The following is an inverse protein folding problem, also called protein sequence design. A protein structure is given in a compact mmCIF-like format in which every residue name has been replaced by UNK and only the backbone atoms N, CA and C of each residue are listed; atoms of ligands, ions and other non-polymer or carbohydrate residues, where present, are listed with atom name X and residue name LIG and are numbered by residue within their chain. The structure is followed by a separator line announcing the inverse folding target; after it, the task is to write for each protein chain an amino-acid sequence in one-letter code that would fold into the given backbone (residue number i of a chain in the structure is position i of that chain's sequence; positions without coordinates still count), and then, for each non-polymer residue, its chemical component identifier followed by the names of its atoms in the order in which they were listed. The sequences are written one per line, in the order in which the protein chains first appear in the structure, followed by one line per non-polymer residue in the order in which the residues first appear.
data_IF_096121174665
#
_entry.id   IF_096121174665
#
_cell.length_a   1.000
_cell.length_b   1.000
_cell.length_c   1.000
_cell.angle_alpha   90.00
_cell.angle_beta   90.00
_cell.angle_gamma   90.00
#
_symmetry.space_group_name_H-M   'P 1'
#
loop_
_entity.id
_entity.type
_entity.pdbx_description
1 polymer ?
#
# COMPACT_ATOMS: atom_id res chain seq x y z
N UNK A 1 -10.37 19.08 -18.84
CA UNK A 1 -9.10 20.13 -19.36
C UNK A 1 -8.28 18.94 -20.03
N UNK A 2 -7.47 19.55 -21.26
CA UNK A 2 -6.58 19.18 -22.23
C UNK A 2 -5.11 19.21 -20.69
N UNK A 3 -4.42 17.93 -20.38
CA UNK A 3 -2.86 18.46 -20.14
C UNK A 3 -1.96 18.71 -21.28
N UNK A 4 -0.91 19.53 -20.57
CA UNK A 4 -0.52 20.57 -21.34
C UNK A 4 1.27 20.29 -20.84
N UNK A 5 2.15 20.67 -21.80
CA UNK A 5 3.48 20.23 -21.69
C UNK A 5 4.39 21.54 -21.99
N UNK A 6 5.43 21.60 -21.46
CA UNK A 6 6.05 22.89 -21.66
C UNK A 6 7.54 22.49 -22.44
N UNK A 7 7.51 23.48 -23.71
CA UNK A 7 8.85 23.41 -24.22
C UNK A 7 8.99 24.39 -24.32
N UNK A 8 10.76 25.04 -24.11
CA UNK A 8 11.20 26.51 -23.93
C UNK A 8 10.31 27.50 -23.64
N UNK A 9 9.92 26.97 -22.06
CA UNK A 9 8.92 28.32 -21.63
C UNK A 9 7.50 28.59 -22.04
N UNK A 10 6.95 27.52 -23.20
CA UNK A 10 5.64 27.65 -23.90
C UNK A 10 5.07 26.33 -23.37
N UNK A 11 3.61 26.74 -22.68
CA UNK A 11 3.09 25.96 -22.81
C UNK A 11 1.74 25.37 -24.22
N UNK A 12 2.18 23.81 -24.01
CA UNK A 12 1.12 23.26 -25.25
C UNK A 12 0.19 22.25 -24.95
N UNK A 13 -0.99 22.04 -25.54
CA UNK A 13 -1.69 20.73 -25.43
C UNK A 13 -1.06 19.67 -25.92
N UNK A 14 -0.99 18.57 -24.82
CA UNK A 14 -0.66 17.06 -25.52
C UNK A 14 -1.70 16.84 -26.60
N UNK A 15 -1.10 16.09 -27.73
CA UNK A 15 -1.91 15.62 -28.90
C UNK A 15 -2.77 14.64 -28.35
N UNK A 16 -2.98 14.46 -29.17
CA UNK A 16 -4.19 13.02 -29.02
C UNK A 16 -2.96 11.70 -28.65
N UNK A 17 -2.11 11.38 -29.54
CA UNK A 17 -1.25 10.12 -29.05
C UNK A 17 0.03 10.30 -27.91
N UNK A 18 0.30 11.73 -27.75
CA UNK A 18 0.98 12.30 -26.72
C UNK A 18 0.01 11.94 -25.79
N UNK A 19 -1.18 11.53 -25.62
CA UNK A 19 -2.03 11.49 -24.31
C UNK A 19 -2.48 9.90 -24.35
N UNK A 20 -2.28 9.21 -25.46
CA UNK A 20 -2.95 8.17 -25.46
C UNK A 20 -1.09 7.05 -24.97
N UNK A 21 -0.53 8.14 -25.07
CA UNK A 21 1.23 7.26 -24.46
C UNK A 21 1.67 7.47 -23.21
N UNK A 22 0.82 8.55 -22.55
CA UNK A 22 0.99 8.87 -21.63
C UNK A 22 0.11 7.68 -20.45
N UNK A 23 -1.48 7.70 -20.80
CA UNK A 23 -2.11 6.49 -20.21
C UNK A 23 -1.62 5.09 -20.58
N UNK A 24 -0.90 4.26 -21.41
CA UNK A 24 -0.30 3.53 -21.45
C UNK A 24 0.62 3.24 -20.60
N UNK A 25 1.16 4.61 -20.41
CA UNK A 25 2.82 4.36 -19.39
C UNK A 25 1.95 4.42 -17.79
N UNK A 26 1.45 4.81 -17.78
CA UNK A 26 0.11 4.70 -16.54
C UNK A 26 -0.62 3.70 -16.17
N UNK A 27 -0.84 3.07 -17.18
CA UNK A 27 -1.78 1.74 -16.92
C UNK A 27 -0.41 0.35 -16.73
N UNK A 28 0.36 0.76 -17.28
CA UNK A 28 1.64 -0.21 -16.92
C UNK A 28 2.38 -0.49 -15.67
N UNK A 29 2.35 0.81 -15.43
CA UNK A 29 3.13 1.65 -14.24
C UNK A 29 1.90 0.46 -13.19
N UNK A 30 0.30 0.81 -12.89
CA UNK A 30 -0.17 0.51 -12.22
C UNK A 30 -0.23 -1.06 -12.41
N UNK A 31 0.28 -1.89 -13.09
CA UNK A 31 0.34 -3.39 -13.12
C UNK A 31 1.74 -4.00 -12.97
N UNK A 32 2.51 -2.99 -12.28
CA UNK A 32 3.68 -3.52 -12.19
C UNK A 32 4.09 -3.48 -10.20
N UNK A 33 3.82 -4.41 -10.23
CA UNK A 33 3.83 -5.38 -8.51
C UNK A 33 5.17 -4.94 -7.82
N UNK A 34 6.31 -4.59 -8.82
CA UNK A 34 7.29 -4.86 -8.28
C UNK A 34 7.91 -3.94 -7.51
N UNK A 35 7.68 -2.83 -6.91
CA UNK A 35 7.24 -1.91 -6.38
C UNK A 35 6.65 -2.32 -4.65
N UNK A 36 5.48 -2.81 -4.89
CA UNK A 36 4.56 -3.51 -3.82
C UNK A 36 5.48 -4.35 -3.25
N UNK A 37 5.85 -5.57 -3.94
CA UNK A 37 6.60 -6.71 -3.31
C UNK A 37 7.77 -6.13 -2.41
N UNK A 38 8.62 -5.04 -3.12
CA UNK A 38 9.89 -4.75 -2.70
C UNK A 38 9.14 -3.99 -1.40
N UNK A 39 8.47 -3.48 -1.18
CA UNK A 39 7.81 -2.56 0.09
C UNK A 39 7.22 -3.73 0.80
N UNK A 40 6.82 -4.50 0.69
CA UNK A 40 6.19 -5.69 1.43
C UNK A 40 7.23 -6.83 2.08
N UNK A 41 8.34 -6.95 1.44
CA UNK A 41 9.90 -7.97 1.45
C UNK A 41 10.35 -6.42 2.99
N UNK A 42 10.41 -5.80 2.93
CA UNK A 42 10.43 -4.81 3.95
C UNK A 42 9.82 -4.83 5.08
N UNK A 43 8.57 -4.51 5.08
CA UNK A 43 7.59 -5.14 6.09
C UNK A 43 7.71 -6.52 6.86
N UNK A 44 7.94 -7.26 5.99
CA UNK A 44 7.82 -8.36 6.70
C UNK A 44 8.98 -9.04 7.48
N UNK A 45 10.49 -8.47 6.52
CA UNK A 45 12.00 -8.56 7.43
C UNK A 45 11.86 -7.54 8.34
N UNK A 46 11.20 -6.01 8.68
CA UNK A 46 10.84 -5.50 9.93
C UNK A 46 10.28 -5.90 11.00
N UNK A 47 8.87 -6.96 10.58
CA UNK A 47 8.50 -7.70 11.28
C UNK A 47 8.99 -9.17 12.01
N UNK A 48 9.97 -9.61 11.66
CA UNK A 48 10.30 -10.90 11.65
C UNK A 48 10.73 -10.80 13.25
N UNK A 49 10.98 -10.33 14.33
CA UNK A 49 11.14 -10.25 15.17
C UNK A 49 9.69 -11.05 15.84
N UNK A 50 9.01 -10.51 15.76
CA UNK A 50 7.80 -10.79 16.57
C UNK A 50 7.19 -12.01 16.41
N UNK A 51 8.00 -13.27 15.55
CA UNK A 51 8.22 -14.73 15.53
C UNK A 51 8.96 -15.49 16.28
N UNK A 52 9.75 -14.72 17.23
CA UNK A 52 10.80 -14.84 18.17
C UNK A 52 10.17 -15.71 19.56
N UNK A 53 10.60 -16.51 19.86
CA UNK A 53 9.70 -17.19 21.28
C UNK A 53 9.51 -15.97 22.61
N UNK A 54 10.83 -15.30 22.04
CA UNK A 54 11.14 -14.13 23.43
C UNK A 54 10.45 -12.48 22.86
N UNK A 55 10.32 -12.86 22.08
CA UNK A 55 9.81 -11.09 21.57
C UNK A 55 8.68 -10.44 22.26
N UNK A 56 9.20 -9.50 22.83
CA UNK A 56 7.90 -8.94 23.67
C UNK A 56 6.82 -8.27 22.78
N UNK A 57 5.70 -8.57 22.57
CA UNK A 57 4.87 -8.31 21.87
C UNK A 57 3.43 -7.14 22.17
N UNK A 58 4.32 -6.82 24.01
CA UNK A 58 2.84 -6.41 24.72
C UNK A 58 1.84 -6.64 24.60
N UNK A 59 0.62 -6.24 24.18
CA UNK A 59 -1.11 -6.92 24.34
C UNK A 59 -1.49 -7.76 23.37
N UNK A 60 -0.15 -7.69 22.28
CA UNK A 60 -0.82 -8.38 21.10
C UNK A 60 0.34 -9.89 21.28
N UNK A 61 -0.45 -11.06 20.34
CA UNK A 61 -0.10 -12.29 20.16
C UNK A 61 1.12 -12.82 18.99
N UNK A 62 1.71 -13.30 19.21
CA UNK A 62 2.93 -13.82 17.74
C UNK A 62 1.48 -14.34 16.74
N UNK A 63 0.30 -14.92 16.93
CA UNK A 63 -0.80 -15.71 16.56
C UNK A 63 -1.15 -14.48 15.69
N UNK A 64 -1.61 -13.03 16.34
CA UNK A 64 -1.77 -11.66 15.42
C UNK A 64 -0.78 -11.33 14.83
N UNK A 65 0.29 -11.01 14.76
CA UNK A 65 1.16 -11.02 14.20
C UNK A 65 1.40 -11.95 12.95
N UNK A 66 1.48 -13.14 13.16
CA UNK A 66 1.62 -14.14 11.87
C UNK A 66 0.52 -13.91 11.01
N UNK A 67 -0.78 -13.67 11.38
CA UNK A 67 -2.38 -13.25 10.54
C UNK A 67 -1.48 -12.06 9.59
N UNK A 68 -1.15 -10.76 10.25
CA UNK A 68 -0.70 -9.67 9.56
C UNK A 68 0.37 -9.78 8.47
N UNK A 69 1.59 -10.81 8.75
CA UNK A 69 2.84 -11.25 8.04
C UNK A 69 2.09 -12.14 6.71
N UNK A 70 1.07 -13.16 7.48
CA UNK A 70 0.27 -13.52 6.40
C UNK A 70 -0.38 -12.86 5.04
N UNK A 71 -0.93 -11.93 5.46
CA UNK A 71 -1.70 -11.04 5.21
C UNK A 71 -0.96 -10.21 3.84
N UNK A 72 0.39 -9.82 4.28
CA UNK A 72 1.66 -8.92 3.42
C UNK A 72 1.85 -10.20 2.54
N UNK A 73 1.80 -11.33 2.78
CA UNK A 73 2.88 -12.46 1.99
C UNK A 73 1.46 -12.59 0.57
N UNK A 74 0.25 -12.54 0.84
CA UNK A 74 -1.11 -13.10 0.56
C UNK A 74 -0.85 -11.68 -0.83
N UNK A 75 -0.75 -10.32 -0.78
CA UNK A 75 -0.93 -9.08 -1.41
C UNK A 75 -0.64 -9.12 -2.56
N UNK A 76 0.50 -9.51 -3.36
CA UNK A 76 0.22 -9.68 -4.79
C UNK A 76 -0.67 -10.64 -5.71
N UNK A 77 -1.07 -12.07 -4.98
CA UNK A 77 -1.59 -12.51 -5.18
C UNK A 77 -3.27 -12.15 -4.94
N UNK A 78 -3.41 -10.78 -4.50
CA UNK A 78 -5.07 -10.36 -3.67
C UNK A 78 -5.54 -9.48 -4.53
N UNK A 79 -4.11 -8.84 -5.13
CA UNK A 79 -4.45 -7.18 -5.95
C UNK A 79 -3.65 -7.68 -7.18
N UNK A 80 -3.95 -7.22 -8.17
CA UNK A 80 -3.75 -7.27 -9.45
C UNK A 80 -2.74 -5.98 -10.08
N UNK A 81 -3.67 -4.82 -9.44
CA UNK A 81 -2.75 -3.14 -9.40
C UNK A 81 -2.56 -2.94 -8.35
N UNK A 82 -1.55 -1.65 -8.20
CA UNK A 82 -1.22 -1.34 -7.42
C UNK A 82 -2.05 0.02 -7.22
N UNK A 83 -2.95 0.84 -7.64
CA UNK A 83 -4.13 1.60 -7.35
C UNK A 83 -4.87 0.39 -6.68
N UNK A 84 -5.54 -0.49 -6.55
CA UNK A 84 -6.18 -1.24 -5.82
C UNK A 84 -5.70 -1.85 -4.18
N UNK A 85 -4.54 -1.74 -3.89
CA UNK A 85 -3.66 -2.20 -2.76
C UNK A 85 -4.23 -1.41 -1.43
N UNK A 86 -4.58 -2.37 -0.79
CA UNK A 86 -5.22 -1.95 0.45
C UNK A 86 -4.08 -2.51 1.50
N UNK A 87 -2.55 -1.87 2.28
CA UNK A 87 -1.78 -2.19 3.28
C UNK A 87 -2.75 -2.93 4.51
N UNK A 88 -2.44 -4.24 5.12
CA UNK A 88 -2.72 -4.17 5.64
C UNK A 88 -2.21 -3.61 7.56
N UNK A 89 -2.90 -3.33 8.29
CA UNK A 89 -2.58 -2.66 9.58
C UNK A 89 -1.79 -3.56 9.97
N UNK A 90 -0.65 -3.42 11.09
CA UNK A 90 -0.11 -4.04 11.87
C UNK A 90 -1.09 -4.34 13.42
N UNK A 91 -0.59 -5.08 14.60
CA UNK A 91 -2.02 -5.27 15.13
C UNK A 91 -1.74 -4.26 16.26
N UNK A 92 -0.73 -3.28 16.25
CA UNK A 92 -1.14 -1.93 17.52
C UNK A 92 -1.80 -0.93 16.60
N UNK A 93 -1.44 -0.98 15.00
CA UNK A 93 -1.94 0.04 14.66
C UNK A 93 -3.52 -0.50 14.08
N UNK A 94 -3.44 -1.53 14.18
CA UNK A 94 -5.30 -2.09 13.93
C UNK A 94 -5.91 -1.59 14.83
N UNK A 95 -5.63 -1.93 16.54
CA UNK A 95 -6.23 -1.51 17.26
C UNK A 95 -6.14 -0.03 17.96
N UNK A 96 -5.31 0.76 17.25
CA UNK A 96 -5.42 2.07 17.81
C UNK A 96 -6.88 2.77 16.76
N UNK A 97 -6.79 2.38 15.64
CA UNK A 97 -7.54 2.76 14.40
C UNK A 97 -9.12 2.07 15.14
N UNK A 98 -8.99 0.81 15.57
CA UNK A 98 -10.87 0.55 16.15
C UNK A 98 -10.84 1.07 17.28
N UNK A 99 -10.07 1.82 18.01
CA UNK A 99 -10.12 2.12 19.27
C UNK A 99 -10.59 3.57 19.20
N UNK A 100 -10.07 4.30 17.86
CA UNK A 100 -10.54 5.48 17.46
C UNK A 100 -11.92 5.77 16.98
N UNK A 101 -12.32 4.56 15.99
CA UNK A 101 -13.37 4.05 15.22
C UNK A 101 -14.34 4.34 16.41
N UNK A 102 -13.91 3.46 17.50
CA UNK A 102 -15.03 3.18 18.50
C UNK A 102 -15.78 4.17 19.18
N UNK A 103 -14.90 5.38 19.45
CA UNK A 103 -14.62 6.66 20.20
C UNK A 103 -15.33 7.52 19.09
N UNK A 104 -14.93 7.55 18.17
CA UNK A 104 -15.88 8.80 16.85
C UNK A 104 -17.31 8.12 16.88
N UNK A 105 -17.87 6.87 16.38
CA UNK A 105 -19.29 6.57 16.46
C UNK A 105 -19.64 6.88 18.02
N UNK A 106 -19.06 6.82 19.45
CA UNK A 106 -19.95 6.46 20.41
C UNK A 106 -20.04 8.51 20.83
N UNK A 107 -19.19 9.04 19.84
CA UNK A 107 -19.61 10.74 20.05
C UNK A 107 -20.55 11.00 19.25
N UNK A 108 -21.43 9.99 18.21
CA UNK A 108 -22.49 10.49 17.47
C UNK A 108 -23.82 10.29 18.35
#
# INVERSE_FOLDING_TARGET
MARQKVVNGVYYDLTAEEEAELAAQAEAADLDMNHVRSQRNGMLGAADWTQLGDAALGDHTAEEWATHRQALRDLPQTYSRVSEVVWPMDPPTQAAWDAAEAARLAAE
#
